data_IF_061572195170
#
_entry.id   IF_061572195170
#
_cell.length_a   1.000
_cell.length_b   1.000
_cell.length_c   1.000
_cell.angle_alpha   90.00
_cell.angle_beta   90.00
_cell.angle_gamma   90.00
#
_symmetry.space_group_name_H-M   'P 1'
#
loop_
_entity.id
_entity.type
_entity.pdbx_description
1 polymer ?
#
# COMPACT_ATOMS: atom_id res chain seq x y z
N UNK A 1 38.66 42.71 -38.10
CA UNK A 1 38.12 42.80 -36.49
C UNK A 1 36.84 41.55 -36.92
N UNK A 2 37.46 40.40 -36.29
CA UNK A 2 35.96 39.36 -36.68
C UNK A 2 36.42 38.84 -35.23
N UNK A 3 34.84 39.22 -34.66
CA UNK A 3 33.77 39.19 -33.07
C UNK A 3 33.55 37.72 -33.52
N UNK A 4 34.49 36.53 -32.45
CA UNK A 4 34.19 35.11 -32.02
C UNK A 4 32.67 35.21 -31.45
N UNK A 5 31.71 34.63 -31.52
CA UNK A 5 30.73 34.17 -30.44
C UNK A 5 30.85 33.02 -29.98
N UNK A 6 31.33 33.02 -28.76
CA UNK A 6 30.87 31.98 -28.02
C UNK A 6 29.62 31.42 -28.27
N UNK A 7 29.48 30.21 -28.10
CA UNK A 7 27.77 29.10 -27.70
C UNK A 7 28.39 29.24 -26.44
N UNK A 8 26.92 29.73 -25.51
CA UNK A 8 26.78 29.23 -24.37
C UNK A 8 25.90 27.66 -24.40
N UNK A 9 27.05 26.75 -23.44
CA UNK A 9 26.36 25.43 -23.68
C UNK A 9 25.73 25.34 -22.68
N UNK A 10 24.38 25.19 -22.83
CA UNK A 10 23.53 24.74 -21.65
C UNK A 10 23.73 23.39 -21.12
N UNK A 11 23.90 23.35 -19.98
CA UNK A 11 24.16 22.57 -19.26
C UNK A 11 22.89 21.99 -18.78
N UNK A 12 22.13 21.08 -19.45
CA UNK A 12 20.83 19.83 -19.21
C UNK A 12 21.25 19.70 -17.58
N UNK A 13 20.77 19.44 -16.53
CA UNK A 13 20.64 19.04 -15.42
C UNK A 13 19.55 17.41 -15.31
N UNK A 14 19.95 16.73 -15.28
CA UNK A 14 19.22 15.69 -16.00
C UNK A 14 18.68 15.15 -14.09
N UNK A 15 17.91 15.82 -13.43
CA UNK A 15 17.43 15.26 -12.38
C UNK A 15 16.80 13.91 -12.67
N UNK A 16 17.84 13.47 -11.80
CA UNK A 16 17.41 11.67 -11.33
C UNK A 16 16.09 11.64 -10.19
N UNK A 17 14.95 11.21 -10.91
CA UNK A 17 14.10 10.73 -9.69
C UNK A 17 14.12 9.57 -9.18
N UNK A 18 14.52 9.06 -8.37
CA UNK A 18 14.69 7.72 -7.30
C UNK A 18 13.73 7.14 -7.72
N UNK A 19 13.76 5.77 -7.85
CA UNK A 19 12.72 4.83 -8.12
C UNK A 19 11.60 4.82 -6.97
N UNK A 20 10.53 4.59 -7.53
CA UNK A 20 9.44 4.53 -6.26
C UNK A 20 9.83 3.43 -5.29
N UNK A 21 10.14 3.37 -4.15
CA UNK A 21 10.70 2.08 -3.51
C UNK A 21 9.70 0.94 -3.19
N UNK A 22 9.89 0.08 -3.17
CA UNK A 22 9.31 -1.52 -3.71
C UNK A 22 7.81 -1.47 -2.43
N UNK A 23 6.92 -2.17 -1.76
CA UNK A 23 6.37 -2.42 -0.85
C UNK A 23 6.70 -2.97 0.33
N UNK A 24 6.99 -2.99 1.13
CA UNK A 24 7.57 -3.58 2.65
C UNK A 24 6.75 -4.05 3.33
N UNK A 25 6.55 -5.42 3.03
CA UNK A 25 6.04 -6.63 3.92
C UNK A 25 6.23 -6.68 5.86
N UNK A 26 7.33 -6.03 6.18
CA UNK A 26 7.66 -6.10 7.46
C UNK A 26 7.47 -4.91 8.10
N UNK A 27 7.17 -3.46 7.69
CA UNK A 27 6.92 -2.25 7.83
C UNK A 27 4.92 -2.86 7.91
N UNK A 28 4.46 -3.45 7.03
CA UNK A 28 3.28 -3.54 6.42
C UNK A 28 2.97 -4.14 7.93
N UNK A 29 3.15 -5.35 8.22
CA UNK A 29 2.63 -6.09 9.49
C UNK A 29 3.16 -5.46 11.02
N UNK A 30 3.96 -4.27 10.95
CA UNK A 30 4.17 -3.49 12.01
C UNK A 30 2.82 -2.69 12.26
N UNK A 31 2.69 -2.26 11.00
CA UNK A 31 1.14 -1.28 10.90
C UNK A 31 -0.27 -2.02 11.23
N UNK A 32 -0.32 -3.36 11.17
CA UNK A 32 -1.22 -4.32 10.93
C UNK A 32 -1.55 -4.77 12.22
N UNK A 33 -0.40 -4.63 13.09
CA UNK A 33 -0.52 -4.86 14.70
C UNK A 33 -0.62 -3.87 15.48
N UNK A 34 -1.14 -2.93 15.13
CA UNK A 34 -1.25 -1.65 14.98
C UNK A 34 -3.19 -1.87 15.30
N UNK A 35 -3.80 -1.24 14.55
CA UNK A 35 -5.23 -1.12 14.37
C UNK A 35 -6.14 -2.84 13.48
N UNK A 36 -5.44 -3.34 12.71
CA UNK A 36 -5.84 -4.22 11.15
C UNK A 36 -6.25 -5.18 12.15
N UNK A 37 -5.53 -5.97 13.29
CA UNK A 37 -5.01 -7.17 13.31
C UNK A 37 -6.61 -7.50 14.71
N UNK A 38 -7.19 -6.29 15.13
CA UNK A 38 -8.34 -6.69 16.08
C UNK A 38 -9.80 -6.71 15.39
N UNK A 39 -9.60 -7.13 13.93
CA UNK A 39 -10.82 -7.85 12.66
C UNK A 39 -10.29 -8.40 12.36
N UNK A 40 -9.03 -8.25 11.49
CA UNK A 40 -8.53 -9.33 10.18
C UNK A 40 -7.71 -10.46 11.01
N UNK A 41 -7.11 -10.16 12.55
CA UNK A 41 -5.75 -10.88 12.66
C UNK A 41 -4.93 -10.64 12.40
N UNK A 42 -3.37 -10.97 12.78
CA UNK A 42 -2.43 -11.12 12.26
C UNK A 42 -1.77 -12.20 10.89
N UNK A 43 -2.87 -13.52 11.81
CA UNK A 43 -2.94 -13.99 10.46
C UNK A 43 -3.82 -14.42 8.68
N UNK A 44 -4.55 -12.81 9.18
CA UNK A 44 -5.26 -12.97 8.28
C UNK A 44 -6.63 -13.29 8.42
N UNK A 45 -7.15 -14.25 9.10
CA UNK A 45 -8.44 -14.68 9.58
C UNK A 45 -9.02 -13.99 10.39
N UNK A 46 -10.31 -13.64 9.50
CA UNK A 46 -12.03 -12.56 10.56
C UNK A 46 -11.55 -13.20 12.11
N UNK A 47 -11.55 -11.87 12.65
CA UNK A 47 -11.59 -12.56 14.50
C UNK A 47 -13.09 -11.80 14.29
N UNK A 48 -13.83 -11.33 13.26
CA UNK A 48 -15.21 -10.64 13.38
C UNK A 48 -16.03 -10.73 13.08
N UNK A 49 -16.86 -11.40 12.99
CA UNK A 49 -17.80 -11.89 12.35
C UNK A 49 -18.60 -11.03 10.95
N UNK A 50 -18.09 -9.32 10.97
CA UNK A 50 -18.42 -8.53 9.75
C UNK A 50 -17.09 -8.16 9.39
N UNK A 51 -15.99 -8.67 9.36
CA UNK A 51 -14.63 -8.53 8.86
C UNK A 51 -14.65 -9.50 7.85
N UNK A 52 -13.48 -9.83 6.83
CA UNK A 52 -13.46 -10.39 5.87
C UNK A 52 -11.89 -10.59 6.30
N UNK A 53 -11.66 -12.45 6.21
CA UNK A 53 -10.32 -12.75 5.86
C UNK A 53 -9.58 -11.79 4.76
N UNK A 54 -8.35 -11.79 5.51
CA UNK A 54 -7.13 -10.81 4.20
C UNK A 54 -6.13 -11.96 4.17
N UNK A 55 -5.90 -12.93 4.62
CA UNK A 55 -4.91 -13.84 4.25
C UNK A 55 -4.87 -14.44 3.15
N UNK A 56 -3.80 -14.17 1.81
CA UNK A 56 -3.48 -14.55 0.74
C UNK A 56 -3.97 -13.75 -0.86
N UNK A 57 -4.99 -12.73 0.07
CA UNK A 57 -5.22 -11.86 -0.89
C UNK A 57 -4.70 -11.12 -2.03
N UNK A 58 -5.10 -10.80 -3.07
CA UNK A 58 -4.30 -10.07 -3.90
C UNK A 58 -4.21 -8.66 -3.53
N UNK A 59 -2.76 -8.26 -3.49
CA UNK A 59 -2.41 -7.31 -3.36
C UNK A 59 -3.49 -6.21 -4.17
N UNK A 60 -2.63 -6.43 -5.40
CA UNK A 60 -3.74 -4.96 -5.91
C UNK A 60 -5.16 -4.60 -5.89
N UNK A 61 -5.80 -5.63 -5.36
CA UNK A 61 -7.08 -5.59 -4.38
C UNK A 61 -7.31 -5.03 -3.67
N UNK A 62 -6.28 -5.56 -2.66
CA UNK A 62 -5.70 -4.79 -0.97
C UNK A 62 -5.95 -3.18 -1.01
N UNK A 63 -5.44 -2.86 -1.75
CA UNK A 63 -4.60 -1.58 -2.22
C UNK A 63 -5.31 -0.83 -2.93
N UNK A 64 -6.00 -1.21 -3.76
CA UNK A 64 -7.54 -0.31 -4.27
C UNK A 64 -8.60 -0.25 -3.11
N UNK A 65 -8.67 -1.24 -2.70
CA UNK A 65 -10.01 -1.33 -1.39
C UNK A 65 -9.68 -0.61 -0.70
N UNK A 66 -8.25 -0.12 0.57
CA UNK A 66 -7.86 0.50 1.38
C UNK A 66 -8.01 2.10 1.01
N UNK A 67 -7.56 2.21 -0.40
CA UNK A 67 -7.52 3.63 -1.23
C UNK A 67 -9.13 4.21 -1.59
N UNK A 68 -9.84 2.99 -1.47
CA UNK A 68 -11.28 3.15 -2.15
C UNK A 68 -12.13 3.67 -0.56
N UNK A 69 -11.36 2.92 0.06
CA UNK A 69 -12.52 3.35 1.95
C UNK A 69 -11.73 4.63 2.38
N UNK A 70 -10.17 5.02 1.99
CA UNK A 70 -9.56 6.29 2.37
C UNK A 70 -10.52 7.50 1.69
N UNK A 71 -10.91 7.08 0.56
CA UNK A 71 -10.80 8.19 -0.75
C UNK A 71 -12.74 8.33 -0.63
N UNK A 72 -13.59 7.75 0.54
CA UNK A 72 -15.14 7.38 0.77
C UNK A 72 -15.56 6.99 -0.46
N UNK A 73 -15.45 5.84 -1.37
CA UNK A 73 -15.64 5.83 -2.50
C UNK A 73 -16.09 3.91 -2.34
N UNK A 74 -15.69 3.41 -1.12
CA UNK A 74 -16.25 2.44 -0.66
C UNK A 74 -16.74 2.63 1.06
N UNK A 75 -17.80 2.49 0.76
CA UNK A 75 -18.46 2.48 2.23
C UNK A 75 -18.50 1.31 3.55
N UNK A 76 -17.83 1.74 4.32
CA UNK A 76 -17.88 0.97 5.80
C UNK A 76 -17.75 1.82 6.99
N UNK A 77 -18.68 1.56 8.30
CA UNK A 77 -18.42 2.43 8.90
C UNK A 77 -16.84 2.29 9.62
N UNK A 78 -16.54 1.19 9.89
CA UNK A 78 -15.41 1.15 10.51
C UNK A 78 -14.14 1.23 9.35
N UNK A 79 -14.11 0.65 8.27
CA UNK A 79 -12.74 0.87 7.31
C UNK A 79 -12.96 2.17 7.13
N UNK A 80 -13.50 2.78 7.10
CA UNK A 80 -13.46 4.27 6.10
C UNK A 80 -13.03 4.96 7.29
N UNK A 81 -12.81 4.61 8.81
CA UNK A 81 -12.14 5.37 9.55
C UNK A 81 -10.91 5.39 9.67
N UNK A 82 -10.79 3.78 9.90
CA UNK A 82 -9.21 2.69 9.53
C UNK A 82 -8.27 3.44 8.48
N UNK A 83 -8.90 3.77 7.54
CA UNK A 83 -8.51 3.98 6.17
C UNK A 83 -7.94 5.54 5.82
N UNK A 84 -8.74 6.17 6.85
CA UNK A 84 -8.53 7.81 6.73
C UNK A 84 -6.84 7.98 6.53
N UNK A 85 -6.49 7.45 7.79
CA UNK A 85 -4.99 8.38 8.42
C UNK A 85 -3.94 7.32 7.43
N UNK A 86 -4.37 6.58 6.79
CA UNK A 86 -3.03 5.91 6.12
C UNK A 86 -2.38 5.99 4.88
N UNK A 87 -1.30 7.03 4.81
CA UNK A 87 -0.56 7.01 3.65
C UNK A 87 -0.32 6.40 2.80
N UNK A 88 0.13 6.27 1.43
CA UNK A 88 -0.03 4.90 -0.16
C UNK A 88 0.59 4.42 0.45
N UNK A 89 2.11 4.96 1.47
CA UNK A 89 3.08 3.82 1.52
C UNK A 89 2.41 2.77 2.74
N UNK A 90 1.75 3.20 3.50
CA UNK A 90 1.12 2.43 4.54
C UNK A 90 0.18 1.37 3.83
N UNK A 91 -0.70 1.93 2.97
CA UNK A 91 -1.78 1.34 2.22
C UNK A 91 -0.85 -0.19 1.53
N UNK A 92 0.36 0.47 0.47
CA UNK A 92 1.15 -0.88 -0.48
C UNK A 92 1.91 -1.43 0.42
N UNK A 93 2.30 -1.24 1.77
CA UNK A 93 3.01 -2.04 2.57
C UNK A 93 1.92 -3.15 3.17
N UNK A 94 0.92 -2.61 3.86
CA UNK A 94 -0.40 -3.80 4.82
C UNK A 94 -0.67 -4.42 3.27
N UNK A 95 -1.04 -3.87 2.07
CA UNK A 95 -1.49 -4.96 0.96
C UNK A 95 -0.05 -6.04 1.14
N UNK A 96 1.12 -6.18 0.94
CA UNK A 96 1.85 -6.52 0.51
C UNK A 96 1.68 -7.65 2.01
N UNK A 97 2.00 -7.33 2.82
CA UNK A 97 1.64 -8.27 4.49
C UNK A 97 0.69 -9.00 4.24
N UNK A 98 -0.73 -8.96 4.29
CA UNK A 98 -1.49 -9.36 3.92
C UNK A 98 -1.90 -10.59 2.85
N UNK A 99 -1.55 -9.93 1.54
CA UNK A 99 -1.38 -10.65 0.48
C UNK A 99 -0.09 -11.91 0.75
N UNK A 100 0.82 -11.76 1.42
CA UNK A 100 1.91 -12.79 1.56
C UNK A 100 1.64 -13.83 2.32
N UNK A 101 0.79 -14.03 3.06
CA UNK A 101 0.43 -14.62 4.34
C UNK A 101 -0.33 -16.49 3.09
N UNK A 102 0.61 -17.11 3.17
CA UNK A 102 0.27 -18.35 2.66
C UNK A 102 -1.33 -19.01 3.09
N UNK A 103 -2.20 -19.39 2.49
CA UNK A 103 -3.62 -20.05 2.32
C UNK A 103 -3.32 -21.08 1.98
N UNK A 104 -3.68 -22.69 2.37
CA UNK A 104 -4.22 -23.86 1.79
C UNK A 104 -5.78 -23.78 1.50
N UNK A 105 -6.11 -24.37 0.40
CA UNK A 105 -7.42 -24.48 0.38
C UNK A 105 -7.59 -26.18 -0.07
N UNK A 106 -8.33 -26.76 1.06
CA UNK A 106 -9.04 -27.48 0.90
C UNK A 106 -10.14 -27.99 0.65
N UNK A 107 -10.46 -28.84 -0.70
CA UNK A 107 -11.65 -28.61 -1.42
C UNK A 107 -12.63 -29.35 -0.33
N UNK A 108 -14.02 -29.60 -0.50
CA UNK A 108 -15.14 -30.39 0.37
C UNK A 108 -15.15 -31.81 0.03
#
# INVERSE_FOLDING_TARGET
MLTRLCPAGFLAVLLAVPPAAAADRQAGRQSAAGVCQACHGMDGLSKNPEAPNLAGQIENYLAKALTEYRDGRRQNESMNIVAKELSDADIANLAAFYASIEVEVIPP
#
